data_IF_188662686763
#
_entry.id   IF_188662686763
#
_cell.length_a   1.000
_cell.length_b   1.000
_cell.length_c   1.000
_cell.angle_alpha   90.00
_cell.angle_beta   90.00
_cell.angle_gamma   90.00
#
_symmetry.space_group_name_H-M   'P 1'
#
loop_
_entity.id
_entity.type
_entity.pdbx_description
1 polymer ?
#
# COMPACT_ATOMS: atom_id res chain seq x y z
N UNK A 1 -6.17 19.97 29.87
CA UNK A 1 -6.09 20.87 28.66
C UNK A 1 -6.54 20.03 27.51
N UNK A 2 -7.85 20.58 27.28
CA UNK A 2 -8.46 20.01 26.06
C UNK A 2 -7.73 20.38 24.78
N UNK A 3 -7.58 19.07 24.02
CA UNK A 3 -7.58 18.95 22.68
C UNK A 3 -8.84 19.55 22.04
N UNK A 4 -8.17 20.83 21.03
CA UNK A 4 -9.76 21.03 20.18
C UNK A 4 -10.57 20.10 19.54
N UNK A 5 -11.69 20.43 19.61
CA UNK A 5 -12.84 19.93 18.54
C UNK A 5 -12.28 19.38 17.25
N UNK A 6 -11.77 18.15 17.13
CA UNK A 6 -11.50 17.28 15.79
C UNK A 6 -13.35 17.42 14.78
N UNK A 7 -13.08 18.80 13.83
CA UNK A 7 -14.37 18.72 13.31
C UNK A 7 -14.59 17.55 12.73
N UNK A 8 -15.41 16.40 12.65
CA UNK A 8 -16.18 15.78 11.87
C UNK A 8 -16.70 15.58 10.52
N UNK A 9 -15.78 15.83 9.63
CA UNK A 9 -16.38 16.12 8.35
C UNK A 9 -17.10 14.33 8.30
N UNK A 10 -18.49 14.61 7.80
CA UNK A 10 -19.25 13.34 7.51
C UNK A 10 -18.71 12.29 5.96
N UNK A 11 -18.97 11.62 6.43
CA UNK A 11 -18.53 10.52 5.36
C UNK A 11 -18.93 11.27 3.74
N UNK A 12 -20.44 11.07 4.18
CA UNK A 12 -21.30 11.79 2.42
C UNK A 12 -20.66 12.89 1.94
N UNK A 13 -20.24 13.85 2.67
CA UNK A 13 -19.11 15.37 2.02
C UNK A 13 -17.72 14.71 1.53
N UNK A 14 -17.30 13.94 2.26
CA UNK A 14 -15.87 13.09 1.61
C UNK A 14 -16.08 12.89 0.09
N UNK A 15 -17.11 11.55 0.38
CA UNK A 15 -17.15 10.66 -0.59
C UNK A 15 -18.00 11.39 -2.20
N UNK A 16 -19.05 12.63 -1.19
CA UNK A 16 -19.76 13.47 -2.80
C UNK A 16 -17.81 14.23 -3.31
N UNK A 17 -17.20 15.13 -2.14
CA UNK A 17 -16.30 15.55 -2.86
C UNK A 17 -15.16 14.45 -3.81
N UNK A 18 -15.50 13.10 -3.86
CA UNK A 18 -14.60 12.00 -4.59
C UNK A 18 -13.56 12.18 -3.86
N UNK A 19 -13.14 12.21 -2.36
CA UNK A 19 -12.17 11.46 -1.70
C UNK A 19 -12.48 10.41 -1.20
N UNK A 20 -11.41 9.02 -1.52
CA UNK A 20 -11.13 7.83 -0.87
C UNK A 20 -10.85 8.47 0.57
N UNK A 21 -12.08 8.05 1.34
CA UNK A 21 -12.26 7.19 2.64
C UNK A 21 -11.75 6.05 3.51
N UNK A 22 -11.32 5.90 4.69
CA UNK A 22 -11.12 4.28 5.08
C UNK A 22 -12.27 4.11 6.09
N UNK A 23 -12.58 3.44 6.37
CA UNK A 23 -13.80 2.91 7.22
C UNK A 23 -12.97 2.70 8.75
N UNK A 24 -14.12 3.04 9.86
CA UNK A 24 -13.90 2.70 11.25
C UNK A 24 -12.87 2.02 12.00
N UNK A 25 -12.27 0.73 11.40
CA UNK A 25 -11.45 -0.04 12.09
C UNK A 25 -10.32 0.47 11.13
N UNK A 26 -10.27 0.76 10.26
CA UNK A 26 -8.97 1.12 9.37
C UNK A 26 -8.76 2.33 10.02
N UNK A 27 -9.32 3.09 10.09
CA UNK A 27 -9.01 4.31 10.59
C UNK A 27 -8.64 4.66 12.19
N UNK A 28 -9.49 3.57 13.08
CA UNK A 28 -8.39 3.76 14.82
C UNK A 28 -7.26 2.43 14.44
N UNK A 29 -6.87 1.98 13.90
CA UNK A 29 -5.57 1.24 13.65
C UNK A 29 -4.45 1.92 12.99
N UNK A 30 -4.80 2.65 12.16
CA UNK A 30 -4.01 3.57 11.27
C UNK A 30 -3.38 4.66 12.21
N UNK A 31 -4.24 5.29 13.21
CA UNK A 31 -4.31 5.97 14.53
C UNK A 31 -3.47 5.24 15.73
N UNK A 32 -3.86 4.28 15.71
CA UNK A 32 -2.71 3.71 17.37
C UNK A 32 -1.77 3.31 16.73
N UNK A 33 -1.42 2.74 15.18
CA UNK A 33 0.09 2.85 14.84
C UNK A 33 0.92 3.78 14.79
N UNK A 34 -0.08 5.20 13.91
CA UNK A 34 0.69 6.24 13.89
C UNK A 34 1.13 6.83 15.54
N UNK A 35 0.37 6.95 16.70
CA UNK A 35 0.56 6.97 18.14
C UNK A 35 1.99 6.20 18.90
N UNK A 36 2.01 5.09 17.99
CA UNK A 36 2.86 3.77 18.59
C UNK A 36 4.73 4.68 17.97
N UNK A 37 4.02 5.77 17.03
CA UNK A 37 5.72 6.30 16.20
C UNK A 37 6.15 5.23 14.97
N UNK A 38 5.14 4.41 14.30
CA UNK A 38 5.48 3.24 13.47
C UNK A 38 5.93 3.97 12.25
N UNK A 39 4.85 5.27 12.00
CA UNK A 39 5.35 5.52 10.79
C UNK A 39 6.28 6.64 10.86
N UNK A 40 6.85 7.26 11.93
CA UNK A 40 7.84 7.92 12.64
C UNK A 40 9.27 7.20 12.30
N UNK A 41 9.12 5.76 12.61
CA UNK A 41 10.34 4.87 12.44
C UNK A 41 10.06 4.39 11.09
N UNK A 42 9.96 4.66 10.27
CA UNK A 42 10.00 4.69 8.80
C UNK A 42 9.62 3.23 8.11
N UNK A 43 8.28 3.24 9.17
CA UNK A 43 7.00 1.94 8.02
C UNK A 43 6.37 2.73 7.37
N UNK A 44 5.96 2.26 6.49
CA UNK A 44 4.88 2.41 5.23
C UNK A 44 3.72 1.76 5.63
N UNK A 45 2.23 2.59 5.36
CA UNK A 45 0.92 1.83 4.63
C UNK A 45 0.90 1.97 3.09
N UNK A 46 0.91 0.22 3.03
CA UNK A 46 1.21 0.18 1.15
C UNK A 46 -0.49 -0.80 1.01
N UNK A 47 -0.65 -1.28 -0.27
CA UNK A 47 -2.18 -1.90 -0.76
C UNK A 47 -3.17 -0.79 -0.79
N UNK A 48 -4.33 -0.99 -0.90
CA UNK A 48 -5.42 -0.14 -1.28
C UNK A 48 -5.78 1.01 -0.32
N UNK A 49 -5.34 1.35 0.93
CA UNK A 49 -5.59 2.16 1.61
C UNK A 49 -4.14 3.30 1.50
N UNK A 50 -3.17 2.84 1.26
CA UNK A 50 -2.18 4.04 0.70
C UNK A 50 -2.90 4.23 -1.31
N UNK A 51 -3.00 3.78 -1.51
CA UNK A 51 -3.66 3.65 -3.17
C UNK A 51 -4.40 5.01 -2.86
N UNK A 52 -5.91 4.81 -1.96
CA UNK A 52 -6.47 5.64 -2.34
C UNK A 52 -6.01 6.81 -1.67
N UNK A 53 -4.81 6.93 -0.76
CA UNK A 53 -4.49 8.17 0.03
C UNK A 53 -3.68 9.20 -1.00
N UNK A 54 -3.01 8.27 -1.80
CA UNK A 54 -2.20 8.91 -3.04
C UNK A 54 -3.16 9.43 -4.18
N UNK A 55 -4.30 8.45 -3.81
CA UNK A 55 -5.46 9.54 -5.40
C UNK A 55 -5.86 10.91 -4.58
N UNK A 56 -5.88 10.73 -3.03
CA UNK A 56 -6.35 11.66 -2.72
C UNK A 56 -5.61 13.48 -2.65
N UNK A 57 -4.01 12.70 -2.42
CA UNK A 57 -2.78 14.02 -2.38
C UNK A 57 -2.74 14.25 -4.10
N UNK A 58 -2.89 13.72 -5.26
CA UNK A 58 -2.77 14.03 -5.77
C UNK A 58 -4.38 14.37 -7.00
N UNK A 59 -5.13 14.58 -5.94
CA UNK A 59 -6.42 15.55 -6.56
C UNK A 59 -7.52 14.93 -7.30
N UNK A 60 -6.95 13.63 -7.66
CA UNK A 60 -7.89 12.54 -8.15
C UNK A 60 -9.28 11.86 -7.03
N UNK A 61 -9.97 11.95 -8.57
CA UNK A 61 -11.35 11.46 -7.96
C UNK A 61 -11.32 9.92 -8.28
N UNK A 62 -11.47 9.09 -6.50
CA UNK A 62 -11.26 7.85 -6.29
C UNK A 62 -12.74 7.30 -5.94
N UNK A 63 -13.14 6.57 -6.71
CA UNK A 63 -14.10 5.66 -6.69
C UNK A 63 -14.13 4.67 -5.28
N UNK A 64 -15.19 4.58 -4.41
CA UNK A 64 -15.02 3.79 -3.51
C UNK A 64 -14.07 2.62 -3.17
N UNK A 65 -13.07 2.68 -2.55
CA UNK A 65 -12.36 1.43 -2.54
C UNK A 65 -12.89 0.52 -1.03
N UNK A 66 -13.61 -0.43 -1.29
CA UNK A 66 -13.75 -1.77 -0.46
C UNK A 66 -12.21 -2.46 -0.44
N UNK A 67 -11.81 -2.31 0.76
CA UNK A 67 -10.83 -3.44 1.42
C UNK A 67 -10.95 -3.35 2.87
N UNK A 68 -10.95 -4.61 3.36
CA UNK A 68 -10.53 -4.52 4.95
C UNK A 68 -9.58 -5.09 4.99
N UNK A 69 -9.00 -5.07 4.48
CA UNK A 69 -6.60 -5.31 4.64
C UNK A 69 -6.36 -4.05 4.88
N UNK A 70 -5.37 -3.76 5.74
CA UNK A 70 -4.52 -2.67 5.69
C UNK A 70 -3.20 -3.26 6.03
N UNK A 71 -2.67 -3.17 4.90
CA UNK A 71 -1.15 -3.79 4.66
C UNK A 71 -0.40 -2.49 5.18
N UNK A 72 0.95 -3.22 6.37
CA UNK A 72 1.97 -2.57 6.83
C UNK A 72 3.04 -2.86 6.52
N UNK A 73 4.16 -2.18 5.63
CA UNK A 73 5.68 -2.49 5.36
C UNK A 73 6.69 -1.87 5.86
N UNK A 74 7.91 -2.78 5.95
CA UNK A 74 9.04 -2.45 6.30
C UNK A 74 9.95 -2.64 5.69
N UNK A 75 10.62 -1.66 5.35
CA UNK A 75 12.25 -1.68 4.63
C UNK A 75 13.33 -2.54 5.81
N UNK A 76 13.41 -1.69 6.62
CA UNK A 76 15.01 -1.76 7.56
C UNK A 76 14.06 -2.54 8.79
N UNK A 77 15.04 -2.29 9.88
CA UNK A 77 14.89 -2.70 11.22
C UNK A 77 13.99 -0.96 11.66
N UNK A 78 13.18 -1.05 12.22
CA UNK A 78 12.37 0.08 12.55
C UNK A 78 13.39 0.31 13.99
N UNK A 79 13.48 1.38 14.46
CA UNK A 79 14.22 2.12 16.14
C UNK A 79 12.47 2.71 16.43
N UNK A 80 12.15 1.24 17.04
CA UNK A 80 10.75 2.43 17.56
C UNK A 80 11.40 2.29 18.93
N UNK A 81 10.86 3.58 20.10
CA UNK A 81 10.94 3.83 21.20
C UNK A 81 9.95 3.04 21.82
N UNK A 82 10.22 2.13 23.03
CA UNK A 82 9.29 1.13 23.85
C UNK A 82 9.75 -0.43 23.48
N UNK A 83 9.22 -1.26 24.24
CA UNK A 83 9.05 -2.59 23.87
C UNK A 83 7.26 -3.32 23.90
N UNK A 84 6.88 -2.43 23.32
CA UNK A 84 5.40 -3.03 22.58
C UNK A 84 5.82 -3.66 21.24
N UNK A 85 5.05 -4.91 21.45
CA UNK A 85 4.93 -5.77 20.47
C UNK A 85 3.85 -5.32 19.12
N UNK A 86 4.28 -5.33 17.94
CA UNK A 86 3.08 -5.41 17.03
C UNK A 86 1.56 -5.72 16.89
N UNK A 87 1.04 -6.62 17.90
CA UNK A 87 0.00 -7.08 18.45
C UNK A 87 -0.64 -6.32 19.62
N UNK A 88 0.36 -5.82 20.56
CA UNK A 88 -0.16 -4.99 21.17
C UNK A 88 -0.55 -3.24 20.71
N UNK A 89 -0.02 -3.10 19.93
CA UNK A 89 0.14 -1.50 19.26
C UNK A 89 -1.29 -1.89 18.36
N UNK A 90 -1.68 -2.97 17.42
CA UNK A 90 -2.78 -3.45 17.49
C UNK A 90 -4.30 -2.96 18.19
N UNK A 91 -4.19 -3.84 19.69
CA UNK A 91 -4.86 -4.34 20.57
C UNK A 91 -5.05 -3.06 21.15
N UNK A 92 -4.27 -1.87 21.11
CA UNK A 92 -5.00 -0.64 21.88
C UNK A 92 -5.82 0.18 20.79
N UNK A 93 -6.34 -0.09 19.94
CA UNK A 93 -7.29 -0.12 19.45
C UNK A 93 -8.69 -0.34 20.17
N UNK A 94 -8.71 -1.31 20.76
CA UNK A 94 -9.83 -1.43 21.50
C UNK A 94 -10.20 -2.66 20.72
N UNK A 95 -10.09 -3.46 19.28
CA UNK A 95 -10.05 -3.92 18.73
C UNK A 95 -9.35 -5.41 19.12
N UNK A 96 -10.39 -6.59 19.13
CA UNK A 96 -9.42 -8.13 19.77
C UNK A 96 -8.83 -8.42 18.68
N UNK A 97 -7.95 -8.26 18.17
CA UNK A 97 -6.70 -8.60 17.48
C UNK A 97 -6.20 -10.01 17.34
N UNK A 98 -5.71 -11.10 16.92
CA UNK A 98 -5.08 -12.62 17.09
C UNK A 98 -4.19 -12.65 15.97
N UNK A 99 -3.00 -13.05 16.09
CA UNK A 99 -2.22 -13.67 14.53
C UNK A 99 -3.15 -14.94 14.71
N UNK A 100 -3.30 -14.74 13.03
CA UNK A 100 -3.32 -16.28 12.86
C UNK A 100 -2.44 -17.16 12.22
N UNK A 101 -2.47 -18.00 12.61
CA UNK A 101 -1.57 -19.32 12.84
C UNK A 101 -1.41 -19.60 11.37
N UNK A 102 -0.74 -20.27 11.17
CA UNK A 102 -0.25 -20.73 9.56
C UNK A 102 -0.97 -22.15 9.58
N UNK A 103 -1.05 -22.47 8.56
CA UNK A 103 -1.18 -24.26 7.69
C UNK A 103 -0.48 -24.91 8.02
N UNK A 104 0.70 -24.14 7.51
CA UNK A 104 2.33 -24.94 8.10
C UNK A 104 2.69 -25.18 9.23
N UNK A 105 2.27 -25.89 10.13
CA UNK A 105 3.18 -26.07 11.64
C UNK A 105 4.54 -25.78 11.82
N UNK A 106 5.36 -25.55 10.38
CA UNK A 106 6.46 -25.06 10.31
C UNK A 106 6.72 -23.86 10.43
N UNK A 107 5.92 -22.96 10.14
CA UNK A 107 5.75 -21.61 9.63
C UNK A 107 4.98 -20.64 11.25
N UNK A 108 4.96 -19.74 11.27
CA UNK A 108 4.29 -18.68 12.03
C UNK A 108 3.46 -18.02 11.26
N UNK A 109 2.24 -17.42 11.91
CA UNK A 109 1.29 -16.63 11.08
C UNK A 109 1.97 -15.05 11.06
N UNK A 110 1.48 -15.07 9.62
CA UNK A 110 2.08 -13.23 9.70
C UNK A 110 0.70 -12.26 9.56
N UNK A 111 -0.20 -12.68 9.35
CA UNK A 111 -1.59 -11.80 9.38
C UNK A 111 -2.43 -12.14 10.70
N UNK A 112 -2.97 -10.83 11.52
CA UNK A 112 -3.64 -10.34 12.50
C UNK A 112 -4.67 -10.31 11.67
N UNK A 113 -5.74 -10.87 12.83
CA UNK A 113 -6.89 -10.69 11.94
C UNK A 113 -7.61 -10.37 13.95
N UNK A 114 -8.93 -9.74 13.39
CA UNK A 114 -10.01 -9.30 14.18
C UNK A 114 -10.94 -10.78 14.28
N UNK A 115 -11.09 -10.79 16.11
CA UNK A 115 -11.83 -11.65 16.32
C UNK A 115 -13.33 -11.45 16.15
N UNK A 116 -13.72 -12.65 15.71
CA UNK A 116 -15.38 -12.86 15.28
C UNK A 116 -15.54 -12.74 13.42
N UNK A 117 -16.75 -12.92 13.32
CA UNK A 117 -16.86 -13.05 11.95
C UNK A 117 -16.83 -12.01 10.86
N UNK A 118 -15.72 -11.23 11.29
CA UNK A 118 -15.17 -9.85 10.02
C UNK A 118 -14.00 -10.49 9.45
N UNK A 119 -13.79 -9.90 8.45
CA UNK A 119 -12.50 -10.55 7.69
C UNK A 119 -11.70 -9.35 7.84
N UNK A 120 -11.94 -8.17 8.78
CA UNK A 120 -10.76 -7.23 8.78
C UNK A 120 -9.33 -7.74 9.22
N UNK A 121 -8.05 -7.29 8.65
CA UNK A 121 -7.13 -7.85 9.01
C UNK A 121 -5.80 -6.89 8.97
N UNK A 122 -4.65 -7.04 9.52
CA UNK A 122 -3.49 -6.28 9.41
C UNK A 122 -2.31 -7.48 8.40
N UNK A 123 -1.67 -6.98 7.85
CA UNK A 123 -0.97 -7.64 7.42
C UNK A 123 0.78 -6.98 7.40
N UNK A 124 1.43 -7.63 7.82
CA UNK A 124 3.14 -7.13 8.25
C UNK A 124 4.01 -8.05 7.01
N UNK A 125 4.41 -6.75 6.23
CA UNK A 125 5.11 -7.13 5.09
C UNK A 125 6.64 -6.35 4.85
N UNK A 126 7.30 -7.21 4.81
CA UNK A 126 9.07 -7.34 4.52
C UNK A 126 9.07 -7.65 3.23
N UNK A 127 10.54 -6.95 2.59
CA UNK A 127 10.98 -7.52 1.67
C UNK A 127 11.81 -8.64 1.34
N UNK A 128 11.93 -9.32 0.41
CA UNK A 128 12.47 -10.71 0.27
C UNK A 128 12.58 -10.94 -1.16
N UNK A 129 13.63 -11.40 -1.15
CA UNK A 129 14.66 -11.83 -2.57
C UNK A 129 14.02 -13.18 -3.00
N UNK A 130 13.43 -13.61 -2.26
CA UNK A 130 12.67 -15.04 -2.50
C UNK A 130 11.50 -15.19 -2.85
N UNK A 131 11.13 -15.62 -4.51
CA UNK A 131 9.86 -15.83 -4.94
C UNK A 131 8.72 -16.87 -4.17
N UNK A 132 9.13 -17.27 -2.99
CA UNK A 132 8.31 -18.03 -2.22
C UNK A 132 7.53 -17.58 -1.12
N UNK A 133 7.64 -16.54 -1.16
CA UNK A 133 7.18 -15.35 0.03
C UNK A 133 7.08 -16.27 1.43
N UNK A 134 8.14 -15.82 1.84
CA UNK A 134 9.06 -16.54 3.00
C UNK A 134 8.14 -15.85 4.23
N UNK A 135 8.05 -16.78 5.53
CA UNK A 135 7.81 -16.16 6.61
C UNK A 135 9.20 -15.62 7.12
N UNK A 136 9.02 -13.94 7.52
CA UNK A 136 10.26 -13.71 8.59
C UNK A 136 10.26 -12.91 9.62
N UNK A 137 11.04 -13.19 10.50
CA UNK A 137 10.81 -12.56 11.62
C UNK A 137 11.27 -11.29 11.84
N UNK A 138 10.30 -10.50 12.66
CA UNK A 138 10.55 -9.02 12.69
C UNK A 138 10.86 -8.83 14.34
N UNK A 139 12.04 -8.97 14.59
CA UNK A 139 12.16 -9.12 16.32
C UNK A 139 12.13 -7.69 17.16
N UNK A 140 11.82 -6.08 16.87
CA UNK A 140 11.69 -5.09 16.87
C UNK A 140 10.09 -4.67 17.03
N UNK A 141 9.56 -5.42 16.66
CA UNK A 141 8.21 -5.73 16.60
C UNK A 141 7.62 -7.33 17.15
N UNK A 142 8.23 -8.27 17.48
CA UNK A 142 7.93 -9.17 18.42
C UNK A 142 6.84 -10.10 17.29
N UNK A 143 6.66 -9.89 16.01
CA UNK A 143 6.19 -10.47 14.97
C UNK A 143 6.36 -11.24 14.12
N UNK A 144 6.44 -11.75 12.90
CA UNK A 144 6.53 -12.36 12.19
C UNK A 144 5.68 -11.70 10.45
N UNK A 145 6.42 -11.92 9.80
CA UNK A 145 5.82 -10.26 8.30
C UNK A 145 6.02 -11.25 7.45
N UNK A 146 5.32 -11.41 6.12
CA UNK A 146 5.51 -12.02 5.06
C UNK A 146 6.51 -11.55 4.40
N UNK A 147 7.07 -11.85 3.86
CA UNK A 147 8.47 -12.05 2.23
C UNK A 147 7.68 -11.50 1.36
N UNK A 148 7.53 -10.59 0.28
CA UNK A 148 7.58 -9.86 -0.60
C UNK A 148 8.78 -9.55 -2.02
N UNK A 149 8.36 -10.93 -2.97
CA UNK A 149 9.84 -9.68 -4.02
C UNK A 149 9.52 -8.71 -4.15
N UNK A 150 10.03 -8.06 -4.77
CA UNK A 150 10.16 -6.49 -5.44
C UNK A 150 9.68 -5.46 -4.34
N UNK A 151 9.64 -5.47 -2.78
CA UNK A 151 8.93 -4.70 -1.86
C UNK A 151 9.98 -3.52 -1.80
N UNK A 152 11.00 -4.08 -1.80
CA UNK A 152 12.11 -3.19 -1.69
C UNK A 152 12.19 -2.13 -2.43
N UNK A 153 11.88 -2.55 -3.78
CA UNK A 153 11.81 -1.03 -4.88
C UNK A 153 10.46 0.01 -4.66
N UNK A 154 9.07 -1.00 -3.86
CA UNK A 154 8.36 0.05 -3.81
C UNK A 154 8.71 1.01 -2.28
N UNK A 155 9.30 0.29 -1.48
CA UNK A 155 9.97 0.74 -0.13
C UNK A 155 11.21 1.97 -0.28
N UNK A 156 11.48 1.73 -1.64
CA UNK A 156 13.36 2.85 -1.74
C UNK A 156 12.45 4.34 -1.19
N UNK A 157 11.46 4.67 -1.29
CA UNK A 157 11.48 5.93 -1.71
C UNK A 157 9.87 6.33 -0.94
N UNK A 158 9.77 7.16 -0.24
CA UNK A 158 8.01 7.37 0.54
C UNK A 158 7.84 9.00 0.69
N UNK A 159 6.74 9.32 1.37
CA UNK A 159 6.35 10.53 1.48
C UNK A 159 5.20 10.50 2.84
N UNK A 160 4.85 11.54 3.10
CA UNK A 160 4.26 11.97 4.34
C UNK A 160 2.77 12.11 3.87
N UNK A 161 1.38 11.39 4.04
CA UNK A 161 0.12 12.17 3.22
C UNK A 161 -1.11 11.73 4.60
N UNK A 162 -2.11 12.47 4.51
CA UNK A 162 -3.13 12.30 5.42
C UNK A 162 -3.80 11.05 4.96
N UNK A 163 -4.38 9.64 6.02
CA UNK A 163 -5.86 8.78 4.77
C UNK A 163 -6.38 9.48 6.13
N UNK A 164 -8.06 9.82 5.48
CA UNK A 164 -9.13 10.74 5.53
C UNK A 164 -10.19 9.16 6.11
N UNK A 165 -10.87 9.93 7.12
CA UNK A 165 -11.89 9.63 7.57
C UNK A 165 -13.00 10.19 8.05
N UNK A 166 -14.11 9.81 8.37
CA UNK A 166 -15.30 10.27 9.24
C UNK A 166 -14.87 10.52 10.40
N UNK A 167 -13.99 9.90 11.04
CA UNK A 167 -13.46 10.06 12.35
C UNK A 167 -12.32 11.13 12.40
N UNK A 168 -11.93 11.30 10.89
CA UNK A 168 -10.65 12.33 11.26
C UNK A 168 -9.79 12.03 10.35
N UNK A 169 -8.85 12.51 10.19
CA UNK A 169 -7.18 12.04 9.03
C UNK A 169 -6.16 11.38 10.35
N UNK A 170 -5.44 10.67 9.44
CA UNK A 170 -4.21 10.01 9.98
C UNK A 170 -3.24 10.28 9.13
N UNK A 171 -1.81 10.91 9.59
CA UNK A 171 -1.12 11.04 8.81
C UNK A 171 -0.28 10.13 8.57
N UNK A 172 0.22 9.38 7.53
CA UNK A 172 0.94 8.11 7.17
C UNK A 172 2.13 8.34 6.21
N UNK A 173 3.14 7.49 6.43
CA UNK A 173 3.98 7.48 5.20
C UNK A 173 3.63 6.28 4.67
N UNK A 174 3.44 6.83 3.23
CA UNK A 174 3.59 5.94 2.36
C UNK A 174 4.50 5.63 0.86
N UNK A 175 4.63 4.72 0.34
CA UNK A 175 5.32 5.20 -1.21
C UNK A 175 5.04 5.95 -1.77
N UNK A 176 6.40 6.45 -3.00
CA UNK A 176 5.67 7.80 -3.40
C UNK A 176 4.82 7.22 -4.87
N UNK A 177 4.18 7.81 -5.74
CA UNK A 177 2.96 7.35 -6.29
C UNK A 177 3.07 6.84 -7.47
N UNK A 178 4.82 6.98 -8.33
CA UNK A 178 5.64 6.94 -9.13
C UNK A 178 5.86 5.07 -9.08
N UNK A 179 6.25 5.01 -7.91
CA UNK A 179 7.17 3.77 -7.17
C UNK A 179 5.84 3.15 -7.19
N UNK A 180 4.68 3.71 -6.37
CA UNK A 180 3.74 2.24 -6.20
C UNK A 180 3.22 2.19 -7.95
N UNK A 181 2.91 3.03 -9.01
CA UNK A 181 2.19 2.64 -9.99
C UNK A 181 3.23 1.47 -11.01
N UNK A 182 4.35 2.12 -10.72
CA UNK A 182 5.61 0.99 -11.77
C UNK A 182 5.40 -0.38 -10.38
N UNK A 183 5.36 -0.80 -9.53
CA UNK A 183 5.45 -1.76 -8.52
C UNK A 183 4.30 -2.42 -8.66
N UNK A 184 2.79 -1.60 -9.16
CA UNK A 184 1.49 -2.85 -9.69
C UNK A 184 1.83 -3.17 -10.91
N UNK A 185 2.31 -2.59 -11.77
CA UNK A 185 2.60 -3.12 -12.91
C UNK A 185 3.61 -4.73 -12.69
N UNK A 186 4.47 -4.48 -11.60
CA UNK A 186 5.42 -5.57 -11.41
C UNK A 186 4.52 -6.65 -10.71
N UNK A 187 3.87 -6.48 -9.86
CA UNK A 187 3.45 -7.55 -9.36
C UNK A 187 2.09 -8.08 -9.74
N UNK A 188 1.10 -7.22 -10.71
CA UNK A 188 0.33 -7.94 -11.25
C UNK A 188 0.66 -9.15 -11.84
N UNK A 189 1.97 -9.30 -12.55
CA UNK A 189 2.16 -10.45 -12.97
C UNK A 189 2.45 -11.84 -12.28
N UNK A 190 3.27 -11.07 -11.01
CA UNK A 190 3.25 -12.32 -10.00
C UNK A 190 1.78 -13.12 -9.64
N UNK A 191 1.08 -12.22 -9.73
CA UNK A 191 -0.30 -12.98 -8.94
C UNK A 191 -0.96 -13.92 -9.75
N UNK A 192 -1.28 -14.58 -9.03
CA UNK A 192 -2.33 -16.00 -10.14
C UNK A 192 -3.84 -15.35 -10.83
N UNK A 193 -3.58 -15.27 -11.54
CA UNK A 193 -4.54 -15.18 -12.77
C UNK A 193 -5.65 -15.35 -12.77
N UNK A 194 -6.54 -16.36 -11.93
CA UNK A 194 -7.31 -17.22 -11.40
C UNK A 194 -8.38 -15.67 -10.70
N UNK A 195 -7.55 -15.45 -10.08
CA UNK A 195 -7.95 -13.99 -9.22
C UNK A 195 -8.14 -12.94 -9.91
N UNK A 196 -9.39 -12.11 -9.12
CA UNK A 196 -9.19 -10.27 -9.53
C UNK A 196 -8.21 -9.20 -9.66
N UNK A 197 -7.48 -9.92 -8.26
CA UNK A 197 -6.12 -8.72 -7.93
C UNK A 197 -5.32 -8.23 -8.88
N UNK A 198 -4.89 -9.29 -10.13
CA UNK A 198 -4.30 -8.77 -11.12
C UNK A 198 -4.55 -7.72 -11.90
N UNK A 199 -5.92 -7.62 -12.13
CA UNK A 199 -6.64 -6.82 -13.28
C UNK A 199 -6.68 -5.49 -11.79
N UNK A 200 -7.29 -5.46 -11.37
CA UNK A 200 -7.48 -4.51 -10.12
C UNK A 200 -5.88 -3.64 -9.63
N UNK A 201 -4.62 -4.03 -9.85
CA UNK A 201 -3.48 -3.96 -9.98
C UNK A 201 -2.91 -2.58 -11.41
N UNK A 202 -3.38 -3.56 -12.60
CA UNK A 202 -3.40 -3.19 -13.74
C UNK A 202 -3.99 -1.61 -13.53
N UNK A 203 -5.29 -1.71 -13.45
CA UNK A 203 -6.06 -0.45 -13.52
C UNK A 203 -6.07 0.49 -12.36
N UNK A 204 -5.22 0.57 -11.34
CA UNK A 204 -4.74 1.44 -9.67
C UNK A 204 -3.26 1.59 -10.75
N UNK A 205 -2.17 0.99 -11.46
CA UNK A 205 -1.45 1.31 -12.11
C UNK A 205 -1.96 2.74 -13.07
N UNK A 206 -2.68 2.43 -14.28
CA UNK A 206 -2.90 2.96 -15.30
C UNK A 206 -3.34 4.34 -14.97
N UNK A 207 -4.55 4.20 -13.76
CA UNK A 207 -5.56 5.72 -13.48
C UNK A 207 -3.97 6.49 -12.71
N UNK A 208 -2.98 5.81 -12.39
CA UNK A 208 -1.69 6.59 -11.55
C UNK A 208 -0.40 7.33 -12.67
N UNK A 209 -0.39 6.56 -13.83
CA UNK A 209 0.65 6.65 -14.45
C UNK A 209 -0.09 7.81 -15.87
N UNK A 210 -1.23 7.65 -15.94
CA UNK A 210 -2.10 9.03 -16.89
C UNK A 210 -2.30 9.90 -15.98
N UNK A 211 -2.33 10.63 -14.43
CA UNK A 211 -2.38 11.33 -13.77
C UNK A 211 -1.16 11.91 -13.68
N UNK A 212 0.08 10.90 -13.61
CA UNK A 212 1.51 11.62 -13.39
C UNK A 212 2.40 12.25 -14.52
N UNK A 213 1.99 11.24 -15.71
CA UNK A 213 2.65 11.71 -17.01
C UNK A 213 1.80 13.31 -17.23
N UNK A 214 1.01 13.61 -16.88
CA UNK A 214 0.30 15.01 -17.44
C UNK A 214 1.09 16.07 -16.34
N UNK A 215 0.93 15.31 -14.94
CA UNK A 215 1.22 16.39 -13.96
C UNK A 215 3.02 16.49 -13.46
N UNK A 216 3.32 15.32 -13.77
CA UNK A 216 4.64 14.88 -13.47
C UNK A 216 5.82 14.57 -14.36
N UNK A 217 5.98 15.10 -15.19
CA UNK A 217 6.80 14.66 -16.40
C UNK A 217 7.97 14.20 -15.82
N UNK A 218 8.65 12.71 -16.74
CA UNK A 218 9.85 12.09 -16.60
C UNK A 218 9.88 11.70 -15.09
N UNK A 219 8.72 11.54 -14.25
CA UNK A 219 8.88 10.57 -12.88
C UNK A 219 8.43 9.42 -12.93
N UNK A 220 7.35 9.01 -13.81
CA UNK A 220 7.20 7.74 -14.53
C UNK A 220 8.42 6.73 -14.77
N UNK A 221 9.33 7.32 -15.43
CA UNK A 221 10.34 6.98 -16.55
C UNK A 221 11.69 7.27 -15.34
N UNK A 222 11.35 7.86 -14.50
CA UNK A 222 12.54 8.12 -13.44
C UNK A 222 12.82 6.87 -12.71
N UNK A 223 11.03 6.63 -12.12
CA UNK A 223 10.94 5.22 -11.47
C UNK A 223 11.20 3.94 -12.26
N UNK A 224 10.85 3.73 -13.64
CA UNK A 224 11.37 2.80 -14.28
C UNK A 224 12.82 2.28 -14.10
N UNK A 225 13.32 3.46 -14.46
CA UNK A 225 14.81 3.10 -15.11
C UNK A 225 15.78 2.57 -13.26
N UNK A 226 14.68 2.88 -12.05
CA UNK A 226 15.31 2.12 -11.00
C UNK A 226 15.07 1.03 -10.49
N UNK A 227 14.20 0.21 -11.70
CA UNK A 227 13.24 -1.29 -11.61
C UNK A 227 14.68 -1.72 -11.76
N UNK A 228 14.92 -3.02 -10.10
CA UNK A 228 15.42 -4.31 -10.61
C UNK A 228 15.81 -5.18 -11.99
N UNK A 229 16.64 -5.44 -12.51
CA UNK A 229 17.10 -6.43 -13.51
C UNK A 229 16.04 -7.60 -13.85
N UNK A 230 16.31 -8.18 -12.58
CA UNK A 230 15.41 -9.34 -12.35
C UNK A 230 13.35 -8.80 -12.46
N UNK A 231 13.18 -7.47 -12.10
CA UNK A 231 11.60 -7.46 -12.67
C UNK A 231 11.51 -7.17 -13.90
N UNK A 232 12.47 -6.93 -14.90
CA UNK A 232 12.20 -6.61 -16.18
C UNK A 232 11.50 -7.15 -17.10
N UNK A 233 11.49 -8.75 -16.84
CA UNK A 233 10.15 -9.27 -17.60
C UNK A 233 8.75 -9.12 -17.19
N UNK A 234 8.98 -8.80 -15.83
CA UNK A 234 7.30 -8.55 -15.42
C UNK A 234 6.87 -7.11 -15.97
N UNK A 235 7.73 -6.37 -16.13
CA UNK A 235 7.69 -5.05 -16.27
C UNK A 235 7.29 -4.89 -17.94
N UNK A 236 7.98 -5.63 -18.71
CA UNK A 236 7.50 -5.72 -19.81
C UNK A 236 6.32 -6.67 -20.83
N UNK A 237 6.00 -7.62 -19.50
CA UNK A 237 4.71 -8.30 -19.98
C UNK A 237 3.21 -7.20 -19.34
N UNK A 238 3.46 -6.61 -18.34
CA UNK A 238 2.42 -5.66 -17.84
C UNK A 238 2.05 -4.25 -18.54
N UNK A 239 3.27 -3.25 -19.19
CA UNK A 239 2.80 -2.70 -19.92
C UNK A 239 2.08 -2.91 -21.30
N UNK A 240 2.08 -4.44 -21.78
CA UNK A 240 1.06 -5.20 -22.28
C UNK A 240 0.07 -5.23 -22.47
N UNK A 241 -0.33 -5.46 -20.89
CA UNK A 241 -1.32 -5.82 -20.45
C UNK A 241 -1.91 -4.75 -20.12
N UNK A 242 -1.54 -3.10 -20.05
CA UNK A 242 -2.43 -2.16 -19.82
C UNK A 242 -2.54 -1.75 -20.88
N UNK A 243 -3.12 -2.09 -22.12
CA UNK A 243 -3.64 -2.04 -23.55
C UNK A 243 -5.01 -2.13 -23.08
N UNK A 244 -5.45 -2.59 -22.03
CA UNK A 244 -6.97 -2.89 -22.01
C UNK A 244 -7.73 -1.93 -20.63
N UNK A 245 -6.72 -1.18 -20.00
CA UNK A 245 -6.70 -0.37 -18.73
C UNK A 245 -6.49 0.97 -19.17
N UNK A 246 -6.17 1.85 -20.40
CA UNK A 246 -5.25 2.71 -20.33
C UNK A 246 -6.23 3.35 -21.88
N UNK A 247 -6.74 4.34 -21.67
CA UNK A 247 -7.40 4.81 -22.78
C UNK A 247 -6.74 5.03 -24.13
N UNK A 248 -7.06 4.55 -25.09
CA UNK A 248 -6.26 5.29 -26.29
C UNK A 248 -5.79 7.04 -26.30
N UNK A 249 -6.99 8.07 -25.38
CA UNK A 249 -6.36 9.07 -25.51
C UNK A 249 -5.67 9.47 -24.61
N UNK A 250 -5.04 8.72 -23.65
CA UNK A 250 -3.59 8.95 -22.84
C UNK A 250 -2.40 9.04 -23.48
N UNK A 251 -2.48 9.45 -25.06
CA UNK A 251 -0.89 9.51 -25.58
C UNK A 251 0.14 10.00 -24.82
N UNK A 252 0.12 11.05 -24.14
CA UNK A 252 1.86 10.92 -23.29
C UNK A 252 1.96 9.47 -21.99
N UNK A 253 1.03 9.11 -21.69
CA UNK A 253 1.24 7.61 -21.04
C UNK A 253 1.34 7.16 -21.87
N UNK A 254 0.53 6.53 -23.17
CA UNK A 254 1.51 5.58 -24.04
C UNK A 254 2.71 5.90 -24.73
N UNK A 255 3.03 6.96 -24.72
CA UNK A 255 4.61 7.85 -25.32
C UNK A 255 5.44 7.28 -24.61
N UNK A 256 5.21 7.37 -23.21
CA UNK A 256 6.33 7.38 -21.45
C UNK A 256 6.41 5.96 -21.53
N UNK A 257 5.22 4.83 -21.87
CA UNK A 257 5.67 3.32 -21.81
C UNK A 257 5.98 2.70 -22.87
N UNK A 258 6.19 3.21 -23.86
CA UNK A 258 6.65 2.96 -25.04
C UNK A 258 8.60 3.08 -24.92
N UNK A 259 8.80 4.00 -24.91
CA UNK A 259 9.47 4.50 -24.09
C UNK A 259 10.54 3.97 -23.04
N UNK A 260 9.86 3.56 -21.93
CA UNK A 260 10.38 2.27 -20.90
C UNK A 260 10.65 1.22 -21.32
N UNK A 261 9.89 0.52 -22.65
CA UNK A 261 9.76 -0.60 -22.75
C UNK A 261 10.63 -1.00 -24.19
N UNK A 262 11.25 0.23 -24.83
CA UNK A 262 12.12 0.18 -26.06
C UNK A 262 13.69 0.32 -25.25
N UNK A 263 14.18 1.02 -23.94
CA UNK A 263 15.09 1.19 -23.26
C UNK A 263 15.66 -0.05 -22.75
N UNK A 264 15.09 -0.96 -22.16
CA UNK A 264 15.33 -2.28 -21.74
C UNK A 264 15.67 -3.70 -23.29
#
# INVERSE_FOLDING_TARGET
MGYGGWCRIPRSVLSRAGFATVDRKAYFTLASLHNSGLFRAEALLVGSHAYGALLNALGVRAAQLTTEDVDIARREALAIPGVSGFLDMLRATGIEFFEIPSLDRRQRGTPFKERGGSNFKVDLLVPSGDDNYPTLRVPELKAHAQGLPHLAYLLAASQEIPVLSSHGSVMVRVPVPERYAIHKLIVSQLRNKTSSKPEKDLRQAAALIETLVERYPGAIEDAASAVPKSAARQMARAIKALEQHLPISAAAAWDTLRAIATAK
#
